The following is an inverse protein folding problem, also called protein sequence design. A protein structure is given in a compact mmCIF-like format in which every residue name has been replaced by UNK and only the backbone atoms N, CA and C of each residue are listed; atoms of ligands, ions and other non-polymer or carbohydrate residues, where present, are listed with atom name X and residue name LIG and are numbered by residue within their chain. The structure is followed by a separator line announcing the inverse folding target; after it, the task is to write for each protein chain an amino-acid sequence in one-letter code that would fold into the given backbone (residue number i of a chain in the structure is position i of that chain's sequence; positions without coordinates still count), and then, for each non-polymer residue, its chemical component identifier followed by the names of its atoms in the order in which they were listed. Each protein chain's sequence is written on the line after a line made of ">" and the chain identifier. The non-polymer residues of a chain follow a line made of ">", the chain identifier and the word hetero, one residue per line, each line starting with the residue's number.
data_IF_726763115638
#
_entry.id   IF_726763115638
#
_cell.length_a   1.000
_cell.length_b   1.000
_cell.length_c   1.000
_cell.angle_alpha   90.00
_cell.angle_beta   90.00
_cell.angle_gamma   90.00
#
_symmetry.space_group_name_H-M   'P 1'
#
loop_
_entity.id
_entity.type
_entity.pdbx_description
1 polymer ?
#
# COMPACT_ATOMS: atom_id res chain seq x y z
N UNK A 1 -3.03 -43.91 2.05
CA UNK A 1 -2.34 -43.93 3.43
C UNK A 1 -1.61 -42.52 3.67
N UNK A 2 -2.41 -42.21 5.12
CA UNK A 2 -3.43 -42.19 5.80
C UNK A 2 -2.74 -40.99 7.18
N UNK A 3 -3.99 -40.59 7.69
CA UNK A 3 -3.05 -39.51 8.69
C UNK A 3 -3.94 -38.24 8.87
N UNK A 4 -5.65 -38.44 9.66
CA UNK A 4 -5.86 -37.73 9.77
C UNK A 4 -6.18 -37.68 11.14
N UNK A 5 -5.33 -36.16 11.76
CA UNK A 5 -6.02 -35.96 13.57
C UNK A 5 -6.42 -34.86 13.98
N UNK A 6 -7.39 -34.77 14.47
CA UNK A 6 -7.86 -33.45 15.10
C UNK A 6 -7.34 -33.42 16.63
N UNK A 7 -7.68 -32.22 16.80
CA UNK A 7 -7.79 -31.79 18.15
C UNK A 7 -7.95 -30.14 18.22
N UNK A 8 -9.67 -30.77 19.02
CA UNK A 8 -10.40 -29.01 19.22
C UNK A 8 -10.10 -28.83 21.02
N UNK A 9 -9.36 -28.15 22.48
CA UNK A 9 -10.13 -27.82 23.31
C UNK A 9 -10.95 -26.51 23.61
N UNK A 10 -12.09 -26.87 23.67
CA UNK A 10 -12.52 -26.39 24.69
C UNK A 10 -12.28 -26.33 25.99
N UNK A 11 -12.13 -24.88 26.42
CA UNK A 11 -12.61 -24.37 27.65
C UNK A 11 -13.02 -23.33 28.26
N UNK A 12 -14.44 -23.61 28.53
CA UNK A 12 -15.23 -22.56 29.09
C UNK A 12 -15.03 -21.55 30.36
N UNK A 13 -15.09 -20.26 30.44
CA UNK A 13 -15.37 -19.52 31.39
C UNK A 13 -16.46 -18.55 32.06
N UNK A 14 -17.88 -19.20 32.33
CA UNK A 14 -18.49 -18.36 32.51
C UNK A 14 -18.65 -17.39 32.97
N UNK A 15 -18.64 -15.71 33.22
CA UNK A 15 -18.57 -14.85 34.07
C UNK A 15 -19.70 -14.16 33.90
N UNK A 16 -20.79 -13.89 35.02
CA UNK A 16 -22.10 -13.23 34.77
C UNK A 16 -21.46 -11.93 35.48
N UNK A 17 -21.30 -10.34 34.99
CA UNK A 17 -21.56 -9.46 35.76
C UNK A 17 -22.73 -8.32 35.08
N UNK A 18 -23.52 -7.38 35.66
CA UNK A 18 -24.70 -6.97 35.96
C UNK A 18 -24.69 -5.40 35.82
N UNK A 19 -25.17 -4.68 35.28
CA UNK A 19 -25.80 -3.20 35.38
C UNK A 19 -24.76 -2.12 34.61
N UNK A 20 -25.20 -1.41 33.98
CA UNK A 20 -26.35 -0.40 34.01
C UNK A 20 -26.68 -0.09 32.84
N UNK A 21 -28.07 0.18 32.81
CA UNK A 21 -28.73 0.77 31.61
C UNK A 21 -28.37 2.29 31.59
N UNK A 22 -28.26 2.90 30.68
CA UNK A 22 -27.83 4.27 30.36
C UNK A 22 -29.02 4.80 28.95
N UNK A 23 -30.51 5.02 29.06
CA UNK A 23 -31.40 5.29 28.60
C UNK A 23 -30.93 6.92 28.00
N UNK A 24 -30.72 7.19 26.36
CA UNK A 24 -30.78 8.08 26.38
C UNK A 24 -31.28 8.40 24.82
N UNK A 25 -32.52 9.15 24.82
CA UNK A 25 -33.39 9.48 23.39
C UNK A 25 -32.54 9.79 22.71
N UNK A 26 -32.89 8.74 21.29
CA UNK A 26 -32.49 8.67 19.82
C UNK A 26 -33.26 9.87 19.14
N UNK A 27 -32.42 11.24 18.76
CA UNK A 27 -33.42 12.19 18.19
C UNK A 27 -32.84 11.26 16.14
N UNK A 28 -34.48 11.08 15.88
CA UNK A 28 -34.30 11.09 14.74
C UNK A 28 -34.12 11.69 13.42
N UNK A 29 -33.30 12.19 12.66
CA UNK A 29 -33.48 12.68 11.04
C UNK A 29 -33.76 11.68 10.44
N UNK A 30 -35.22 12.14 10.02
CA UNK A 30 -36.09 11.76 8.44
C UNK A 30 -35.79 12.44 7.51
N UNK A 31 -35.45 11.77 6.22
CA UNK A 31 -34.70 13.17 5.03
C UNK A 31 -33.98 12.18 4.13
N UNK A 32 -34.37 11.81 2.65
CA UNK A 32 -35.45 11.54 2.07
C UNK A 32 -35.27 10.54 1.18
N UNK A 33 -36.28 9.73 0.66
CA UNK A 33 -36.08 9.03 -0.18
C UNK A 33 -35.85 9.77 -1.98
N UNK A 34 -35.36 9.15 -2.57
CA UNK A 34 -35.16 9.62 -4.05
C UNK A 34 -34.70 9.01 -4.69
N UNK A 35 -35.07 8.38 -6.04
CA UNK A 35 -34.15 7.66 -7.46
C UNK A 35 -32.85 6.40 -6.72
N UNK A 36 -33.31 5.37 -7.19
CA UNK A 36 -32.57 4.03 -7.95
C UNK A 36 -32.36 4.61 -9.27
N UNK A 37 -30.97 5.18 -9.56
CA UNK A 37 -30.31 4.26 -10.74
C UNK A 37 -29.16 3.79 -10.51
N UNK A 38 -28.70 2.38 -11.07
CA UNK A 38 -27.86 1.72 -10.16
C UNK A 38 -26.33 2.23 -10.86
N UNK A 39 -25.94 3.28 -10.21
CA UNK A 39 -24.07 3.86 -10.24
C UNK A 39 -23.85 3.51 -9.40
N UNK A 40 -22.64 1.86 -9.40
CA UNK A 40 -21.75 2.01 -7.75
C UNK A 40 -21.59 3.47 -7.84
N UNK A 41 -21.99 3.75 -6.66
CA UNK A 41 -21.36 5.01 -5.99
C UNK A 41 -19.76 4.89 -6.04
N UNK A 42 -18.43 4.68 -6.37
CA UNK A 42 -16.70 4.75 -5.91
C UNK A 42 -16.90 5.44 -5.25
N UNK A 43 -17.74 5.15 -3.87
CA UNK A 43 -17.16 5.99 -2.41
C UNK A 43 -15.79 6.40 -2.88
N UNK A 44 -15.28 7.88 -3.03
CA UNK A 44 -13.78 8.09 -3.40
C UNK A 44 -13.21 7.47 -2.93
N UNK A 45 -12.42 6.44 -2.70
CA UNK A 45 -10.98 5.54 -1.36
C UNK A 45 -10.46 6.64 -0.99
N UNK A 46 -9.94 6.49 0.46
CA UNK A 46 -9.28 7.23 1.60
C UNK A 46 -7.90 6.98 0.61
N UNK A 47 -7.59 7.74 -0.57
CA UNK A 47 -6.08 7.58 -1.14
C UNK A 47 -5.24 8.97 -0.78
N UNK A 48 -4.20 8.60 -0.26
CA UNK A 48 -3.20 9.34 0.27
C UNK A 48 -2.22 9.78 -0.66
N UNK A 49 -1.92 11.02 -1.29
CA UNK A 49 -0.86 11.35 -1.97
C UNK A 49 0.53 11.29 -1.43
N UNK A 50 1.17 11.04 -1.80
CA UNK A 50 2.79 11.11 -0.82
C UNK A 50 3.66 11.92 -2.43
N UNK A 51 3.52 13.03 -1.99
CA UNK A 51 4.65 14.19 -3.06
C UNK A 51 6.26 13.99 -2.50
N UNK A 52 6.74 14.66 -3.76
CA UNK A 52 8.88 14.27 -2.77
C UNK A 52 8.91 15.59 -1.26
N UNK A 53 7.82 16.56 -1.09
CA UNK A 53 7.76 17.51 -0.04
C UNK A 53 7.15 16.59 1.68
N UNK A 54 6.52 15.47 1.24
CA UNK A 54 6.09 14.89 2.09
C UNK A 54 7.34 14.24 3.12
N UNK A 55 6.71 14.72 4.41
CA UNK A 55 7.49 14.32 5.57
C UNK A 55 7.35 13.04 6.42
N UNK A 56 8.32 12.07 6.27
CA UNK A 56 7.78 10.46 6.45
C UNK A 56 8.12 10.68 7.25
N UNK A 57 8.47 11.07 8.51
CA UNK A 57 7.86 10.82 10.15
C UNK A 57 6.34 11.56 10.38
N UNK A 58 5.84 12.58 9.56
CA UNK A 58 4.64 13.29 9.91
C UNK A 58 3.73 12.12 9.54
N UNK A 59 4.09 11.50 8.04
CA UNK A 59 3.16 10.47 7.20
C UNK A 59 2.95 9.04 8.15
N UNK A 60 4.28 8.72 8.85
CA UNK A 60 4.13 7.36 9.48
C UNK A 60 3.20 7.71 11.07
N UNK A 61 3.20 8.78 11.53
CA UNK A 61 2.62 9.29 12.94
C UNK A 61 1.28 9.04 12.58
N UNK A 62 0.56 9.60 11.55
CA UNK A 62 -0.69 9.64 10.53
C UNK A 62 -1.49 8.47 10.27
N UNK A 63 -0.36 7.49 9.68
CA UNK A 63 -0.80 5.85 9.75
C UNK A 63 -0.95 5.27 11.26
N UNK A 64 -0.15 5.52 12.01
CA UNK A 64 -0.23 4.93 13.27
C UNK A 64 -1.35 5.24 13.98
N UNK A 65 -1.57 6.70 13.77
CA UNK A 65 -3.00 7.50 14.81
C UNK A 65 -3.83 6.63 14.01
N UNK A 66 -4.02 6.33 12.89
CA UNK A 66 -5.23 5.59 12.27
C UNK A 66 -5.13 4.51 12.75
N UNK A 67 -4.29 3.23 12.54
CA UNK A 67 -4.01 2.19 12.80
C UNK A 67 -4.73 2.02 14.89
N UNK A 68 -4.15 2.74 15.43
CA UNK A 68 -4.98 2.79 16.56
C UNK A 68 -5.19 3.32 17.53
N UNK A 69 -6.30 4.52 16.22
CA UNK A 69 -7.44 5.05 16.79
C UNK A 69 -8.70 4.01 16.71
N UNK A 70 -8.40 3.55 15.39
CA UNK A 70 -9.40 2.37 14.82
C UNK A 70 -9.52 1.57 16.09
N UNK A 71 -9.06 1.09 16.97
CA UNK A 71 -9.86 0.08 18.16
C UNK A 71 -10.68 0.80 18.81
N UNK A 72 -11.29 2.04 19.04
CA UNK A 72 -11.42 2.59 20.51
C UNK A 72 -13.05 2.84 19.76
N UNK A 73 -13.51 2.71 18.54
CA UNK A 73 -15.03 3.58 17.81
C UNK A 73 -15.52 2.74 17.48
N UNK A 74 -15.63 1.40 17.15
CA UNK A 74 -16.29 0.42 16.69
C UNK A 74 -16.62 0.78 15.04
N UNK A 75 -16.39 1.68 14.76
CA UNK A 75 -16.28 1.98 13.05
C UNK A 75 -14.91 1.47 12.46
N UNK A 76 -15.09 0.16 11.02
CA UNK A 76 -14.32 -0.05 10.41
C UNK A 76 -13.78 1.34 9.80
N UNK A 77 -12.67 1.81 10.13
CA UNK A 77 -12.53 2.74 9.48
C UNK A 77 -10.96 2.33 8.00
N UNK A 78 -11.38 1.79 7.14
CA UNK A 78 -10.68 1.35 5.91
C UNK A 78 -9.35 2.47 6.39
N UNK A 79 -8.07 1.30 6.01
CA UNK A 79 -6.77 1.79 5.81
C UNK A 79 -6.66 2.71 4.58
N UNK A 80 -5.99 4.03 4.24
CA UNK A 80 -5.91 4.48 2.75
C UNK A 80 -4.91 3.70 1.83
N UNK A 81 -5.41 4.00 0.76
CA UNK A 81 -4.13 3.33 -0.16
C UNK A 81 -3.16 4.48 -0.40
N UNK A 82 -2.10 4.37 -0.48
CA UNK A 82 -0.88 5.35 -0.79
C UNK A 82 -0.48 5.92 -2.45
N UNK A 83 -1.06 7.06 -3.41
CA UNK A 83 -0.88 6.73 -4.44
C UNK A 83 0.85 7.80 -4.36
N UNK A 84 1.57 7.14 -5.60
CA UNK A 84 3.25 7.83 -5.48
C UNK A 84 3.54 7.59 -6.72
N UNK A 85 4.28 8.74 -6.89
CA UNK A 85 5.13 9.32 -8.38
C UNK A 85 6.14 9.49 -8.15
N UNK A 86 7.14 8.65 -8.99
CA UNK A 86 8.37 8.69 -9.19
C UNK A 86 9.14 8.45 -8.12
N UNK A 87 10.75 8.46 -7.78
CA UNK A 87 11.63 7.40 -6.86
C UNK A 87 11.05 8.20 -5.81
N UNK A 88 11.61 9.72 -5.81
CA UNK A 88 11.14 9.59 -4.17
C UNK A 88 10.09 9.58 -3.49
N UNK A 89 8.84 10.12 -3.68
CA UNK A 89 7.85 9.81 -2.73
C UNK A 89 7.52 8.34 -3.02
N UNK A 90 7.87 7.66 -3.83
CA UNK A 90 7.60 5.73 -3.43
C UNK A 90 8.83 5.63 -2.50
N UNK A 91 9.57 6.49 -2.62
CA UNK A 91 10.64 5.87 -1.17
C UNK A 91 10.11 6.65 0.06
N UNK A 92 9.88 7.53 0.29
CA UNK A 92 8.94 8.15 1.54
C UNK A 92 7.88 7.28 1.80
N UNK A 93 7.03 6.99 0.86
CA UNK A 93 5.63 6.23 1.05
C UNK A 93 6.59 4.63 1.70
N UNK A 94 6.75 4.09 1.54
CA UNK A 94 7.82 2.54 1.94
C UNK A 94 8.40 3.26 3.30
N UNK A 95 9.38 4.13 3.27
CA UNK A 95 10.12 4.61 4.38
C UNK A 95 9.22 4.96 5.46
N UNK A 96 7.90 6.24 5.24
CA UNK A 96 6.86 5.99 6.26
C UNK A 96 5.92 5.17 6.64
N UNK A 97 5.58 3.62 5.86
CA UNK A 97 5.37 2.49 6.52
C UNK A 97 6.28 1.83 7.44
N UNK A 98 7.61 1.77 6.66
CA UNK A 98 8.25 0.72 7.69
C UNK A 98 8.64 1.83 8.95
N UNK A 99 8.86 3.06 9.37
CA UNK A 99 8.81 3.82 10.37
C UNK A 99 7.49 3.77 11.05
N UNK A 100 6.18 3.55 10.64
CA UNK A 100 5.14 3.24 11.65
C UNK A 100 5.15 1.62 11.91
N UNK A 101 5.65 0.77 11.24
CA UNK A 101 5.77 -0.34 11.72
C UNK A 101 6.76 -0.67 12.74
N UNK A 102 7.77 0.26 12.60
CA UNK A 102 8.51 0.39 14.21
C UNK A 102 8.14 1.07 15.49
N UNK A 103 7.05 1.97 14.92
CA UNK A 103 6.15 2.93 16.07
C UNK A 103 5.21 1.46 16.85
N UNK A 104 4.61 0.95 15.93
CA UNK A 104 3.80 -0.13 16.16
C UNK A 104 4.72 -1.51 17.09
N UNK A 105 5.63 -1.59 16.63
CA UNK A 105 6.46 -2.81 17.34
C UNK A 105 6.79 -2.12 19.03
N UNK A 106 6.79 -1.09 19.34
CA UNK A 106 7.23 -0.05 20.65
C UNK A 106 5.76 -0.79 21.39
N UNK A 107 4.65 -1.04 20.76
CA UNK A 107 3.60 -1.17 21.43
C UNK A 107 2.86 -2.76 21.82
N UNK A 108 4.41 -3.62 21.43
CA UNK A 108 3.94 -5.22 21.79
C UNK A 108 3.38 -5.87 20.33
N UNK A 109 3.49 -7.48 20.72
CA UNK A 109 2.76 -8.09 19.58
C UNK A 109 1.05 -8.16 19.36
N UNK A 110 0.87 -7.85 20.14
CA UNK A 110 -1.27 -7.37 19.71
C UNK A 110 -1.42 -6.30 18.87
N UNK A 111 -0.52 -5.23 18.71
CA UNK A 111 -1.35 -4.64 17.56
C UNK A 111 -0.33 -4.88 16.09
N UNK A 112 -1.67 -5.03 15.41
CA UNK A 112 -1.15 -5.26 14.06
C UNK A 112 -0.37 -4.64 13.54
N UNK A 113 0.43 -4.96 12.06
CA UNK A 113 1.87 -4.34 11.72
C UNK A 113 1.18 -3.96 10.30
N UNK A 114 1.16 -3.05 9.85
CA UNK A 114 0.95 -2.52 8.41
C UNK A 114 2.06 -3.27 7.13
N UNK A 115 1.38 -4.08 6.19
CA UNK A 115 1.66 -4.09 4.82
C UNK A 115 1.04 -3.68 4.29
N UNK A 116 1.72 -3.47 2.49
CA UNK A 116 0.81 -3.29 1.49
C UNK A 116 1.13 -4.04 0.35
N UNK A 117 -0.06 -4.21 -0.30
CA UNK A 117 0.07 -4.61 -1.92
C UNK A 117 0.47 -3.78 -2.62
N UNK A 118 1.15 -3.56 -3.56
CA UNK A 118 1.73 -3.04 -4.58
C UNK A 118 1.14 -3.14 -5.69
N UNK A 119 0.47 -2.27 -6.73
CA UNK A 119 -0.25 -2.00 -7.91
C UNK A 119 0.52 -1.12 -8.78
N UNK A 120 0.43 -1.22 -10.14
CA UNK A 120 1.17 -0.40 -10.76
C UNK A 120 -0.19 0.83 -11.92
N UNK A 121 -0.54 1.55 -11.57
CA UNK A 121 -1.73 2.07 -12.27
C UNK A 121 -0.91 3.20 -13.07
N UNK A 122 -1.06 3.30 -14.51
CA UNK A 122 -1.52 4.04 -16.02
C UNK A 122 -2.52 4.78 -16.22
N UNK A 123 -2.07 6.22 -16.05
CA UNK A 123 -3.58 6.95 -16.18
C UNK A 123 -2.87 8.33 -16.75
N UNK A 124 -3.91 9.05 -18.14
CA UNK A 124 -3.58 10.55 -19.37
C UNK A 124 -4.07 11.69 -18.11
N UNK A 125 -3.40 12.05 -17.78
CA UNK A 125 -3.56 13.33 -16.86
C UNK A 125 -4.74 14.27 -17.44
N UNK A 126 -6.16 14.21 -17.67
CA UNK A 126 -6.60 15.17 -18.36
C UNK A 126 -6.46 16.51 -17.69
N UNK A 127 -5.63 17.63 -17.77
CA UNK A 127 -5.55 18.80 -17.53
C UNK A 127 -6.88 19.66 -17.93
N UNK A 128 -7.55 19.90 -16.90
CA UNK A 128 -9.08 20.04 -16.28
C UNK A 128 -8.84 21.61 -17.10
N UNK A 129 -8.31 22.31 -16.66
CA UNK A 129 -7.71 23.42 -16.85
C UNK A 129 -7.80 23.98 -18.26
N UNK A 130 -6.92 23.23 -19.06
CA UNK A 130 -7.07 22.97 -20.01
C UNK A 130 -7.71 22.58 -21.20
N UNK A 131 -9.08 21.80 -20.68
CA UNK A 131 -9.96 21.64 -21.23
C UNK A 131 -10.98 22.78 -21.32
N UNK A 132 -10.98 23.74 -20.28
CA UNK A 132 -12.06 24.48 -19.80
C UNK A 132 -11.87 25.88 -20.71
N UNK A 133 -10.06 26.22 -20.88
CA UNK A 133 -9.62 27.23 -21.73
C UNK A 133 -9.82 26.63 -23.26
N UNK A 134 -9.95 26.03 -23.87
CA UNK A 134 -10.36 25.06 -24.93
C UNK A 134 -11.75 25.63 -25.64
N UNK A 135 -12.88 25.38 -24.37
CA UNK A 135 -14.20 25.68 -24.48
C UNK A 135 -14.30 27.35 -24.25
N UNK A 136 -13.92 28.09 -23.78
CA UNK A 136 -13.86 29.25 -23.96
C UNK A 136 -13.29 30.05 -25.63
N UNK A 137 -12.45 29.59 -25.66
CA UNK A 137 -12.05 30.14 -26.78
C UNK A 137 -13.23 30.17 -28.17
N UNK A 138 -14.19 29.09 -28.49
CA UNK A 138 -14.62 28.57 -29.59
C UNK A 138 -16.27 29.80 -29.70
N UNK A 139 -16.48 30.38 -28.22
CA UNK A 139 -17.83 31.25 -28.60
C UNK A 139 -17.80 32.48 -28.94
N UNK A 140 -16.51 32.92 -29.58
CA UNK A 140 -16.37 34.54 -29.98
C UNK A 140 -15.95 34.36 -31.63
N UNK A 141 -16.87 33.23 -32.23
CA UNK A 141 -16.79 33.57 -33.92
C UNK A 141 -17.82 34.79 -34.14
N UNK A 142 -16.84 36.07 -34.33
CA UNK A 142 -17.21 37.37 -35.02
C UNK A 142 -16.15 37.38 -36.25
N UNK A 143 -16.44 37.07 -37.46
CA UNK A 143 -15.33 37.02 -38.77
C UNK A 143 -14.49 37.84 -39.05
N UNK A 144 -13.22 37.84 -39.47
CA UNK A 144 -12.54 38.24 -40.40
C UNK A 144 -11.45 37.67 -40.96
N UNK A 145 -12.20 36.92 -42.43
CA UNK A 145 -11.27 36.32 -43.09
C UNK A 145 -9.85 36.72 -43.26
N UNK A 146 -8.81 35.98 -43.97
CA UNK A 146 -7.38 36.61 -44.89
C UNK A 146 -6.46 36.41 -43.70
N UNK A 147 -5.70 35.61 -43.36
CA UNK A 147 -4.25 35.21 -43.31
C UNK A 147 -3.66 33.90 -43.09
N UNK A 148 -3.48 33.06 -44.08
CA UNK A 148 -3.19 32.23 -44.27
C UNK A 148 -1.83 32.09 -43.63
N UNK A 149 -1.21 32.04 -42.76
CA UNK A 149 0.36 31.73 -42.03
C UNK A 149 -0.01 30.52 -42.19
N UNK A 150 0.89 29.00 -42.16
CA UNK A 150 0.89 28.23 -42.09
C UNK A 150 1.69 27.82 -40.69
N UNK A 151 1.27 27.99 -39.50
CA UNK A 151 1.61 27.76 -38.02
C UNK A 151 1.67 26.38 -37.77
N UNK A 152 2.93 26.13 -37.83
CA UNK A 152 3.53 24.50 -37.07
C UNK A 152 2.92 24.87 -35.87
N UNK A 153 1.05 24.15 -35.51
CA UNK A 153 1.12 23.89 -34.46
C UNK A 153 1.73 23.13 -33.77
N UNK A 154 2.87 23.68 -32.66
CA UNK A 154 3.16 23.43 -31.94
C UNK A 154 2.51 22.35 -31.24
N UNK A 155 2.53 21.10 -31.19
CA UNK A 155 1.57 19.85 -30.68
C UNK A 155 2.19 19.89 -29.30
N UNK A 156 1.59 20.27 -28.50
CA UNK A 156 1.45 20.47 -27.00
C UNK A 156 1.87 19.14 -26.87
N UNK A 157 3.01 18.81 -25.38
CA UNK A 157 3.38 17.42 -25.10
C UNK A 157 1.59 17.20 -24.15
N UNK A 158 0.54 17.15 -24.57
CA UNK A 158 -0.80 17.08 -24.32
C UNK A 158 -0.56 15.54 -24.16
N UNK A 159 -1.27 14.86 -22.89
CA UNK A 159 -1.47 13.62 -22.47
C UNK A 159 0.05 12.34 -22.41
N UNK A 160 0.90 12.57 -22.16
CA UNK A 160 1.62 11.34 -22.33
C UNK A 160 1.40 10.74 -20.95
N UNK A 161 1.27 9.40 -21.24
CA UNK A 161 0.87 8.22 -20.13
C UNK A 161 1.73 8.61 -19.11
N UNK A 162 0.77 8.46 -17.62
CA UNK A 162 1.70 8.73 -16.82
C UNK A 162 1.66 7.92 -16.18
N UNK A 163 2.79 7.33 -14.88
CA UNK A 163 2.78 6.26 -14.39
C UNK A 163 2.93 6.94 -12.72
N UNK A 164 1.46 5.92 -11.84
CA UNK A 164 1.71 5.58 -10.16
C UNK A 164 2.14 4.57 -9.82
N UNK A 165 2.40 4.60 -8.24
CA UNK A 165 2.35 3.12 -7.76
C UNK A 165 1.34 3.54 -6.67
N UNK A 166 0.52 2.72 -6.75
CA UNK A 166 -0.53 2.37 -5.86
C UNK A 166 0.22 1.78 -4.88
N UNK A 167 -0.31 1.48 -3.26
CA UNK A 167 0.18 0.67 -1.81
C UNK A 167 -0.93 0.65 -1.34
N UNK A 168 -1.66 -0.49 -1.22
CA UNK A 168 -3.01 -0.72 -0.28
C UNK A 168 -2.65 -1.33 0.43
N UNK A 169 -2.84 -0.45 2.25
CA UNK A 169 -2.29 -0.59 3.01
C UNK A 169 -3.41 -1.72 4.15
N UNK A 170 -2.46 -3.14 4.07
CA UNK A 170 -3.26 -3.74 5.17
C UNK A 170 -3.15 -3.97 6.71
N UNK A 171 -3.95 -4.65 7.19
CA UNK A 171 -3.66 -5.27 8.42
C UNK A 171 -2.61 -6.32 8.85
N UNK A 172 -1.82 -6.62 9.23
CA UNK A 172 -1.25 -7.68 10.10
C UNK A 172 -1.12 -8.17 11.03
N UNK A 173 -1.74 -9.10 11.61
CA UNK A 173 -1.12 -9.80 12.60
C UNK A 173 -0.13 -9.74 13.52
N UNK A 174 0.47 -9.29 14.69
CA UNK A 174 1.91 -9.23 14.83
C UNK A 174 2.24 -10.28 14.99
N UNK A 175 1.59 -11.92 15.45
CA UNK A 175 1.94 -13.32 15.83
C UNK A 175 2.87 -13.73 14.09
N UNK A 176 2.14 -13.49 13.20
CA UNK A 176 2.51 -13.44 11.62
C UNK A 176 3.36 -12.79 11.04
N UNK A 177 3.26 -11.75 11.69
CA UNK A 177 4.30 -11.07 11.30
C UNK A 177 5.90 -10.95 12.28
N UNK A 178 5.84 -11.29 13.58
CA UNK A 178 6.74 -11.75 14.44
C UNK A 178 7.82 -12.98 13.55
N UNK A 179 7.23 -14.37 13.11
CA UNK A 179 7.35 -15.53 12.67
C UNK A 179 7.97 -15.07 11.30
N UNK A 180 7.59 -14.12 10.15
CA UNK A 180 8.29 -14.27 9.45
C UNK A 180 10.30 -13.53 9.59
N UNK A 181 10.28 -12.82 10.76
CA UNK A 181 11.63 -12.65 11.04
C UNK A 181 12.70 -13.58 11.55
N UNK A 182 11.76 -14.57 11.94
CA UNK A 182 12.93 -15.62 12.99
C UNK A 182 13.53 -16.94 11.67
N UNK A 183 13.51 -17.01 10.79
CA UNK A 183 14.03 -17.97 9.93
C UNK A 183 15.74 -17.61 9.64
N UNK A 184 16.12 -18.99 9.82
CA UNK A 184 17.45 -18.92 10.18
C UNK A 184 18.26 -18.82 8.77
N UNK A 185 17.34 -19.36 7.78
CA UNK A 185 18.00 -19.16 6.07
C UNK A 185 17.54 -18.20 5.49
N UNK A 186 17.61 -17.25 5.75
CA UNK A 186 16.67 -16.16 5.26
C UNK A 186 17.44 -16.08 3.13
N UNK A 187 16.43 -16.05 2.41
CA UNK A 187 17.18 -15.41 1.24
C UNK A 187 16.82 -14.06 1.20
N UNK A 188 17.96 -13.59 0.89
CA UNK A 188 18.21 -12.14 0.67
C UNK A 188 18.33 -11.73 -1.13
N UNK A 189 17.53 -10.97 -1.53
CA UNK A 189 17.44 -10.45 -2.69
C UNK A 189 17.97 -8.85 -2.41
N UNK A 190 19.09 -8.76 -3.16
CA UNK A 190 19.49 -7.86 -2.95
C UNK A 190 19.59 -6.45 -4.44
N UNK A 191 18.43 -5.37 -4.47
CA UNK A 191 18.16 -4.89 -5.60
C UNK A 191 19.31 -3.42 -5.40
N UNK A 192 20.02 -3.49 -6.38
CA UNK A 192 20.35 -2.13 -7.17
C UNK A 192 19.51 -1.43 -8.17
N UNK A 193 20.03 0.02 -8.58
CA UNK A 193 19.75 1.04 -8.95
C UNK A 193 19.07 0.50 -10.95
N UNK A 194 20.12 -0.43 -11.18
CA UNK A 194 20.58 -0.95 -12.36
C UNK A 194 19.74 -2.53 -12.35
N UNK A 195 18.69 -2.77 -11.58
CA UNK A 195 17.88 -3.94 -11.57
C UNK A 195 17.11 -4.01 -12.45
N UNK A 196 16.60 -5.17 -13.30
CA UNK A 196 15.72 -4.67 -14.29
C UNK A 196 14.37 -5.72 -13.58
N UNK A 197 13.41 -4.69 -13.60
CA UNK A 197 12.48 -4.57 -12.44
C UNK A 197 11.42 -5.89 -12.87
N UNK A 198 11.25 -6.10 -14.49
CA UNK A 198 10.69 -7.42 -15.10
C UNK A 198 11.67 -8.79 -14.70
N UNK A 199 12.32 -8.68 -14.19
CA UNK A 199 13.35 -10.14 -14.31
C UNK A 199 13.28 -10.43 -12.55
N UNK A 200 13.72 -9.15 -11.57
CA UNK A 200 12.71 -9.16 -10.58
C UNK A 200 11.76 -10.09 -10.45
N UNK A 201 10.81 -9.44 -10.84
CA UNK A 201 9.07 -9.88 -10.38
C UNK A 201 8.99 -11.18 -11.16
N UNK A 202 9.65 -11.54 -11.93
CA UNK A 202 9.90 -13.26 -12.40
C UNK A 202 10.54 -13.97 -11.27
N UNK A 203 11.66 -13.51 -10.75
CA UNK A 203 12.64 -14.29 -9.37
C UNK A 203 11.42 -14.23 -8.14
N UNK A 204 10.92 -13.29 -7.84
CA UNK A 204 9.60 -13.25 -6.75
C UNK A 204 8.85 -14.47 -6.89
N UNK A 205 8.00 -14.17 -8.26
CA UNK A 205 7.18 -14.98 -8.83
C UNK A 205 7.48 -16.28 -8.67
N UNK A 206 8.82 -17.00 -9.05
CA UNK A 206 8.89 -18.25 -9.16
C UNK A 206 9.29 -19.41 -7.75
N UNK A 207 9.36 -18.17 -6.63
CA UNK A 207 9.29 -18.14 -5.65
C UNK A 207 7.74 -18.50 -4.82
N UNK A 208 6.95 -17.62 -5.00
CA UNK A 208 5.57 -17.88 -4.49
C UNK A 208 4.99 -19.17 -4.28
N UNK A 209 4.96 -20.42 -5.35
CA UNK A 209 4.39 -21.64 -4.81
C UNK A 209 4.90 -22.13 -3.68
N UNK A 210 6.12 -22.24 -3.51
CA UNK A 210 6.52 -22.66 -2.49
C UNK A 210 6.80 -22.09 -1.18
N UNK A 211 6.23 -20.84 -1.20
CA UNK A 211 5.81 -19.69 0.14
C UNK A 211 4.98 -20.42 0.65
N UNK A 212 3.38 -20.10 -0.61
CA UNK A 212 2.44 -20.31 -0.52
C UNK A 212 1.78 -22.00 -0.06
N UNK A 213 2.91 -22.74 -0.16
CA UNK A 213 2.79 -23.90 -0.03
C UNK A 213 3.40 -24.59 1.31
N UNK A 214 3.99 -23.64 2.21
CA UNK A 214 4.68 -23.53 3.50
C UNK A 214 6.09 -24.59 3.29
N UNK A 215 6.24 -24.62 1.82
CA UNK A 215 7.50 -26.03 1.42
C UNK A 215 8.97 -25.23 2.08
N UNK A 216 9.06 -23.91 1.90
CA UNK A 216 10.19 -23.11 2.05
C UNK A 216 10.17 -22.29 3.80
N UNK A 217 10.63 -22.68 4.47
CA UNK A 217 10.77 -22.09 5.67
C UNK A 217 11.27 -20.57 6.06
N UNK A 218 11.18 -20.27 4.88
CA UNK A 218 11.78 -18.88 4.66
C UNK A 218 11.24 -17.69 3.92
N UNK A 219 11.02 -16.83 5.21
CA UNK A 219 10.14 -15.53 3.95
C UNK A 219 11.49 -14.75 2.75
N UNK A 220 11.21 -14.24 1.93
CA UNK A 220 11.84 -13.84 0.81
C UNK A 220 12.06 -12.39 1.27
N UNK A 221 13.76 -11.70 1.50
CA UNK A 221 13.45 -10.62 2.29
C UNK A 221 14.26 -10.13 1.04
N UNK A 222 13.74 -8.77 0.45
CA UNK A 222 14.38 -7.92 -0.75
C UNK A 222 14.71 -6.42 -0.02
N UNK A 223 15.89 -6.32 -0.29
CA UNK A 223 16.40 -5.08 0.19
C UNK A 223 16.86 -4.49 -0.95
N UNK A 224 16.40 -2.71 -0.34
CA UNK A 224 16.70 -2.09 -1.74
C UNK A 224 17.42 -0.83 -0.71
N UNK A 225 18.58 0.12 -1.29
CA UNK A 225 18.95 1.37 -0.87
C UNK A 225 18.84 2.14 -1.88
N UNK A 226 18.19 3.73 -1.29
CA UNK A 226 17.91 4.68 -2.04
C UNK A 226 16.80 4.90 -2.73
N UNK A 227 16.34 5.96 -3.03
CA UNK A 227 14.99 6.39 -3.65
C UNK A 227 14.90 5.29 -4.91
N UNK A 228 15.94 5.06 -6.01
CA UNK A 228 15.52 4.71 -6.95
C UNK A 228 15.75 3.00 -7.65
N UNK A 229 16.87 3.06 -6.38
CA UNK A 229 16.37 1.06 -6.01
C UNK A 229 15.22 0.77 -5.43
N UNK A 230 14.71 1.73 -4.52
CA UNK A 230 12.92 1.35 -3.93
C UNK A 230 12.14 1.40 -4.89
N UNK A 231 12.16 2.15 -5.77
CA UNK A 231 11.22 2.56 -6.95
C UNK A 231 11.23 1.03 -7.72
N UNK A 232 12.45 0.50 -8.27
CA UNK A 232 12.66 -0.36 -8.82
C UNK A 232 12.23 -1.97 -7.83
N UNK A 233 12.73 -1.62 -6.75
CA UNK A 233 11.75 -2.85 -6.10
C UNK A 233 10.58 -2.70 -5.94
N UNK A 234 9.70 -1.76 -5.77
CA UNK A 234 8.19 -1.59 -5.98
C UNK A 234 7.42 -1.85 -7.00
N UNK A 235 8.55 -1.66 -7.78
CA UNK A 235 8.05 -2.15 -9.28
C UNK A 235 8.20 -3.20 -9.70
N UNK A 236 9.45 -4.36 -9.12
CA UNK A 236 9.10 -5.22 -9.15
C UNK A 236 8.18 -6.52 -8.62
N UNK A 237 8.10 -5.85 -7.60
CA UNK A 237 6.70 -6.55 -6.58
C UNK A 237 5.51 -5.96 -6.74
N UNK A 238 5.11 -5.10 -7.72
CA UNK A 238 3.82 -4.73 -8.30
C UNK A 238 3.78 -5.66 -9.56
N UNK A 239 4.75 -6.08 -10.06
CA UNK A 239 4.15 -7.15 -11.59
C UNK A 239 4.79 -8.49 -10.78
N UNK A 240 5.08 -8.74 -9.94
CA UNK A 240 4.82 -9.87 -9.41
C UNK A 240 3.42 -10.45 -8.57
N UNK A 241 2.82 -9.24 -7.95
CA UNK A 241 1.95 -9.18 -7.13
C UNK A 241 1.24 -9.05 -8.24
N UNK A 242 0.44 -8.63 -9.54
CA UNK A 242 -0.07 -8.46 -10.02
C UNK A 242 -0.32 -9.84 -10.96
N UNK A 243 0.81 -10.65 -11.45
CA UNK A 243 0.52 -12.12 -11.64
C UNK A 243 -0.08 -12.89 -11.08
N UNK A 244 0.95 -13.19 -9.41
CA UNK A 244 -0.16 -14.19 -8.43
C UNK A 244 -1.13 -13.43 -8.52
N UNK A 245 -1.92 -12.34 -8.00
CA UNK A 245 -3.47 -12.55 -7.78
C UNK A 245 -4.38 -12.60 -9.03
N UNK A 246 -4.00 -12.79 -10.44
CA UNK A 246 -4.65 -13.26 -11.54
C UNK A 246 -4.87 -14.73 -11.27
N UNK A 247 -4.38 -15.57 -10.39
CA UNK A 247 -4.54 -16.84 -10.16
C UNK A 247 -5.87 -16.99 -8.99
N UNK A 248 -6.22 -15.51 -8.10
CA UNK A 248 -7.01 -15.53 -7.22
C UNK A 248 -8.42 -15.35 -8.01
N UNK A 249 -9.36 -16.20 -7.84
CA UNK A 249 -10.64 -15.53 -8.33
C UNK A 249 -11.66 -14.75 -6.96
N UNK A 250 -11.40 -14.42 -5.99
CA UNK A 250 -12.19 -13.79 -5.13
C UNK A 250 -11.41 -12.07 -5.10
N UNK A 251 -12.11 -11.84 -3.81
CA UNK A 251 -11.80 -10.18 -3.50
C UNK A 251 -10.25 -9.96 -3.67
N UNK A 252 -9.74 -8.85 -4.26
CA UNK A 252 -8.53 -8.13 -4.43
C UNK A 252 -8.17 -8.22 -3.21
N UNK A 253 -8.88 -7.88 -2.14
CA UNK A 253 -8.37 -7.22 -0.92
C UNK A 253 -7.86 -8.67 -0.02
N UNK A 254 -7.93 -10.19 -0.76
CA UNK A 254 -7.60 -11.66 -0.13
C UNK A 254 -6.35 -11.72 -1.16
N UNK A 255 -6.00 -11.52 -2.55
CA UNK A 255 -5.45 -11.63 -3.71
C UNK A 255 -4.23 -11.49 -3.53
N UNK A 256 -2.89 -12.43 -3.99
CA UNK A 256 -1.52 -12.68 -3.91
C UNK A 256 -1.13 -12.17 -2.61
N UNK A 257 0.22 -11.72 -2.69
CA UNK A 257 1.10 -11.16 -1.22
C UNK A 257 0.76 -9.87 -0.79
N UNK A 258 1.11 -9.67 0.31
CA UNK A 258 1.96 -8.43 1.08
C UNK A 258 2.95 -8.46 1.52
N UNK A 259 3.31 -7.23 0.96
CA UNK A 259 4.96 -6.77 1.40
C UNK A 259 4.89 -5.75 2.97
N UNK A 260 5.70 -6.62 3.82
CA UNK A 260 5.79 -6.08 5.58
C UNK A 260 7.23 -5.34 5.05
N UNK A 261 7.12 -3.71 4.71
CA UNK A 261 8.62 -3.21 5.09
C UNK A 261 8.79 -3.04 6.33
N UNK A 262 10.00 -2.88 6.58
CA UNK A 262 10.85 -2.70 7.68
C UNK A 262 12.44 -2.17 7.58
N UNK A 263 12.78 -1.01 7.91
CA UNK A 263 14.28 -0.75 8.65
C UNK A 263 15.38 -1.73 9.16
N UNK A 264 16.10 -2.58 7.97
CA UNK A 264 16.84 -3.13 8.37
C UNK A 264 17.92 -3.06 9.33
N UNK A 265 17.94 -3.59 11.03
CA UNK A 265 18.81 -3.37 11.94
C UNK A 265 20.10 -3.83 11.36
N UNK A 266 21.25 -3.08 11.48
CA UNK A 266 22.04 -3.61 11.22
C UNK A 266 22.76 -4.23 12.46
N UNK A 267 22.79 -5.64 12.31
CA UNK A 267 23.06 -5.93 13.59
C UNK A 267 24.12 -6.51 13.51
N UNK A 268 25.07 -6.43 13.88
CA UNK A 268 26.62 -6.60 13.70
C UNK A 268 27.56 -5.48 12.99
N UNK A 269 27.48 -4.37 13.45
CA UNK A 269 28.85 -3.77 13.50
C UNK A 269 30.05 -4.69 14.95
N UNK A 270 30.77 -4.99 13.78
CA UNK A 270 32.04 -6.01 14.60
C UNK A 270 32.19 -5.26 16.38
N UNK A 271 31.27 -5.78 17.02
CA UNK A 271 31.45 -5.05 18.40
C UNK A 271 33.09 -4.38 18.96
N UNK A 272 33.54 -3.55 18.86
CA UNK A 272 34.90 -2.79 18.52
C UNK A 272 35.58 -3.65 19.64
N UNK A 273 36.85 -3.85 19.42
CA UNK A 273 37.84 -4.67 20.34
C UNK A 273 37.97 -3.29 20.57
N UNK A 274 37.54 -2.96 22.06
CA UNK A 274 38.24 -2.06 23.08
C UNK A 274 39.48 -2.86 23.21
N UNK A 275 40.55 -2.32 22.61
CA UNK A 275 41.97 -2.45 22.46
C UNK A 275 42.15 -1.99 23.72
N UNK A 276 42.14 -2.63 25.26
CA UNK A 276 43.20 -2.29 25.76
C UNK A 276 44.91 -1.85 26.12
N UNK A 277 45.30 -0.77 25.87
CA UNK A 277 46.56 -0.26 25.84
C UNK A 277 46.69 0.06 27.39
#
# INVERSE_FOLDING_TARGET
>A
CGGSVNSATRSGAVGRSAGARDDRPQRRLRGGSGGRLGGTTVTMEDVWEVSADSRIASFAGRLYGRVTGNSHRGGCRTLPTLEAMGHVPISHAVNAVALCNRFLDKHGVEVPRLAFAPVLRTFVRRNIASEAARNAVEFDGGGTEESERPHRRRQSPEAAPRKSVLLHLRPVPGAQAAACVRSVDEDIIRVSRDTHPVRLGGLILSRWPSLEAGLEGSAITVQAMGPRSIETMVKSLAIAWEKAARAYEADISEAGFGCLPSHLRLTGGPAGGRGGG
#
